data_IF_841682565186
#
_entry.id   IF_841682565186
#
_cell.length_a   1.000
_cell.length_b   1.000
_cell.length_c   1.000
_cell.angle_alpha   90.00
_cell.angle_beta   90.00
_cell.angle_gamma   90.00
#
_symmetry.space_group_name_H-M   'P 1'
#
loop_
_entity.id
_entity.type
_entity.pdbx_description
1 polymer ?
#
# COMPACT_ATOMS: atom_id res chain seq x y z
N UNK A 1 -6.91 -1.08 6.42
CA UNK A 1 -6.46 -1.41 4.77
C UNK A 1 -6.34 0.35 3.73
N UNK A 2 -7.59 0.54 4.75
CA UNK A 2 -7.98 1.94 3.65
C UNK A 2 -7.20 2.90 4.06
N UNK A 3 -6.52 3.48 5.24
CA UNK A 3 -5.37 4.43 6.15
C UNK A 3 -4.29 3.99 5.23
N UNK A 4 -3.92 3.33 4.44
CA UNK A 4 -2.76 2.90 3.70
C UNK A 4 -2.67 3.85 2.45
N UNK A 5 -1.72 4.74 2.48
CA UNK A 5 -1.57 5.23 1.01
C UNK A 5 -0.70 4.35 0.37
N UNK A 6 -0.81 4.20 -1.47
CA UNK A 6 0.05 4.15 -2.12
C UNK A 6 0.81 4.31 -2.98
N UNK A 7 2.07 4.33 -3.43
CA UNK A 7 2.82 5.58 -4.11
C UNK A 7 4.15 4.82 -4.59
N UNK A 8 3.57 4.70 -6.09
CA UNK A 8 4.76 4.29 -7.36
C UNK A 8 6.28 4.72 -7.23
N UNK A 9 6.54 5.77 -6.16
CA UNK A 9 7.84 6.20 -6.42
C UNK A 9 7.89 6.60 -4.70
N UNK A 10 9.47 6.86 -4.16
CA UNK A 10 9.28 7.60 -2.78
C UNK A 10 8.74 8.54 -2.59
N UNK A 11 8.35 8.81 -1.28
CA UNK A 11 6.98 9.87 -1.17
C UNK A 11 8.31 11.04 -0.59
N UNK A 12 7.56 12.13 -0.83
CA UNK A 12 8.09 13.38 -0.11
C UNK A 12 6.87 14.10 0.07
N UNK A 13 7.13 15.20 1.07
CA UNK A 13 5.96 16.08 1.51
C UNK A 13 4.57 15.59 2.18
N UNK A 14 4.81 14.34 3.17
CA UNK A 14 3.23 13.17 3.61
C UNK A 14 3.78 14.10 5.03
N UNK A 15 2.26 13.88 5.67
CA UNK A 15 2.24 14.14 7.10
C UNK A 15 2.54 12.89 7.42
N UNK A 16 2.35 11.58 7.01
CA UNK A 16 2.52 10.35 7.21
C UNK A 16 4.12 10.15 7.42
N UNK A 17 4.62 9.44 9.10
CA UNK A 17 5.93 9.36 9.21
C UNK A 17 6.26 7.45 8.96
N UNK A 18 4.89 6.92 9.04
CA UNK A 18 5.93 5.60 9.00
C UNK A 18 5.40 5.53 7.57
N UNK A 19 6.29 5.14 6.50
CA UNK A 19 7.14 5.24 5.16
C UNK A 19 7.47 3.95 5.36
N UNK A 20 7.29 2.99 4.00
CA UNK A 20 8.20 1.25 3.93
C UNK A 20 7.78 1.09 2.33
N UNK A 21 9.01 1.03 2.13
CA UNK A 21 9.08 0.07 0.60
C UNK A 21 8.34 -1.20 0.79
N UNK A 22 7.44 -1.80 -0.33
CA UNK A 22 7.26 -2.92 -0.15
C UNK A 22 7.37 -3.04 -1.93
N UNK A 23 6.65 -4.78 -1.76
CA UNK A 23 6.77 -5.14 -2.99
C UNK A 23 5.22 -5.77 -3.43
N UNK A 24 4.91 -5.35 -4.65
CA UNK A 24 3.16 -5.55 -4.55
C UNK A 24 3.17 -7.72 -5.28
N UNK A 25 2.92 -8.23 -3.75
CA UNK A 25 2.34 -10.03 -4.32
C UNK A 25 1.05 -9.64 -5.16
N UNK A 26 0.27 -9.53 -4.59
CA UNK A 26 -1.01 -9.84 -6.08
C UNK A 26 -1.78 -8.42 -5.61
N UNK A 27 -2.88 -8.65 -6.37
CA UNK A 27 -4.01 -8.15 -6.77
C UNK A 27 -5.18 -8.27 -6.81
N UNK A 28 -5.98 -8.08 -5.64
CA UNK A 28 -7.60 -8.77 -5.72
C UNK A 28 -8.50 -7.96 -6.09
N UNK A 29 -9.63 -8.18 -6.89
CA UNK A 29 -10.50 -7.21 -6.58
C UNK A 29 -11.77 -7.63 -5.72
N UNK A 30 -11.84 -6.42 -4.70
CA UNK A 30 -12.69 -6.65 -3.73
C UNK A 30 -14.16 -5.97 -3.48
N UNK A 31 -15.30 -6.18 -4.01
CA UNK A 31 -15.96 -5.23 -4.47
C UNK A 31 -16.25 -4.23 -5.43
N UNK A 32 -16.13 -3.02 -4.93
CA UNK A 32 -15.80 -1.74 -5.59
C UNK A 32 -14.14 -1.78 -5.76
N UNK A 33 -13.36 -2.24 -4.69
CA UNK A 33 -12.07 -1.35 -5.07
C UNK A 33 -11.01 -2.69 -5.17
N UNK A 34 -10.13 -2.48 -5.10
CA UNK A 34 -9.29 -3.17 -4.96
C UNK A 34 -8.29 -3.54 -3.96
N UNK A 35 -7.66 -5.03 -3.44
CA UNK A 35 -6.98 -5.10 -2.42
C UNK A 35 -5.36 -5.32 -2.93
N UNK A 36 -4.47 -4.80 -2.29
CA UNK A 36 -3.26 -5.50 -3.04
C UNK A 36 -2.80 -5.85 -1.77
N UNK A 37 -2.08 -6.97 -1.66
CA UNK A 37 -0.93 -8.01 -0.94
C UNK A 37 0.09 -7.19 -0.93
N UNK A 38 1.00 -6.83 -0.31
CA UNK A 38 2.35 -6.29 0.09
C UNK A 38 3.13 -6.76 0.78
N UNK A 39 4.26 -7.34 -0.13
CA UNK A 39 5.53 -7.78 0.97
C UNK A 39 6.39 -6.87 1.82
N UNK A 40 6.35 -6.39 2.75
CA UNK A 40 7.80 -5.72 3.36
C UNK A 40 8.48 -7.01 3.35
N UNK A 41 10.42 -6.27 3.35
CA UNK A 41 11.60 -7.23 4.27
C UNK A 41 10.97 -7.52 5.64
N UNK A 42 10.85 -6.41 6.42
CA UNK A 42 10.74 -6.62 7.64
C UNK A 42 9.38 -7.07 8.38
N UNK A 43 8.45 -7.95 7.90
CA UNK A 43 7.23 -8.24 8.23
C UNK A 43 7.18 -9.48 7.71
N UNK A 44 7.48 -10.43 8.68
CA UNK A 44 6.75 -11.68 8.21
C UNK A 44 5.07 -12.02 7.70
N UNK A 45 4.56 -11.38 7.40
CA UNK A 45 2.78 -11.42 6.81
C UNK A 45 3.01 -9.94 6.02
N UNK A 46 1.96 -9.86 4.67
CA UNK A 46 2.08 -8.98 4.02
C UNK A 46 1.17 -7.93 4.44
N UNK A 47 1.13 -6.59 4.39
CA UNK A 47 0.40 -5.77 4.26
C UNK A 47 -0.64 -5.49 3.45
N UNK A 48 -1.63 -5.24 3.84
CA UNK A 48 -2.73 -5.11 3.01
C UNK A 48 -3.61 -3.20 2.71
N UNK A 49 -3.23 -3.04 1.19
CA UNK A 49 -3.45 -1.93 1.47
C UNK A 49 -4.97 -1.83 0.37
N UNK A 50 -5.81 -1.05 0.52
CA UNK A 50 -7.58 -1.31 -0.41
C UNK A 50 -6.96 0.26 -1.12
N UNK A 51 -7.27 0.11 -2.50
CA UNK A 51 -6.89 1.15 -3.42
C UNK A 51 -8.39 1.27 -4.58
N UNK A 52 -8.57 1.70 -5.43
CA UNK A 52 -9.61 2.16 -6.05
C UNK A 52 -8.81 1.64 -7.58
N UNK A 53 -9.69 0.97 -8.57
CA UNK A 53 -9.42 0.46 -9.66
C UNK A 53 -8.88 1.33 -10.05
N UNK A 54 -8.92 3.12 -10.50
CA UNK A 54 -8.51 3.88 -11.30
C UNK A 54 -7.23 4.49 -10.58
N UNK A 55 -6.73 4.23 -9.21
CA UNK A 55 -5.69 3.93 -8.37
C UNK A 55 -4.72 3.38 -9.18
N UNK A 56 -5.24 1.90 -9.42
CA UNK A 56 -4.41 0.64 -10.16
C UNK A 56 -4.05 1.34 -11.60
N UNK A 57 -4.99 1.54 -12.26
CA UNK A 57 -4.58 2.13 -13.74
C UNK A 57 -3.78 3.28 -13.35
N UNK A 58 -3.48 3.98 -12.84
CA UNK A 58 -3.10 5.32 -12.92
C UNK A 58 -1.58 5.22 -12.74
N UNK A 59 -1.70 3.74 -11.43
CA UNK A 59 0.19 4.08 -10.84
C UNK A 59 0.73 2.62 -11.28
N UNK A 60 -0.23 2.12 -12.78
CA UNK A 60 0.02 0.29 -13.65
C UNK A 60 0.61 -0.02 -12.21
N UNK A 61 -0.04 -0.36 -11.48
CA UNK A 61 0.36 -1.22 -10.45
C UNK A 61 -0.45 -2.97 -10.93
N UNK A 62 0.89 -3.74 -10.38
CA UNK A 62 0.79 -4.90 -10.88
C UNK A 62 1.94 -5.81 -9.75
N UNK A 63 1.94 -7.19 -9.85
CA UNK A 63 2.60 -7.94 -9.13
C UNK A 63 4.03 -7.89 -9.51
N UNK A 64 5.27 -8.01 -8.27
CA UNK A 64 6.47 -7.81 -8.60
C UNK A 64 7.08 -6.20 -8.44
N UNK A 65 5.93 -5.35 -8.38
CA UNK A 65 6.28 -3.72 -8.59
C UNK A 65 6.46 -3.23 -7.65
N UNK A 66 7.81 -2.27 -6.99
CA UNK A 66 8.23 -1.55 -6.02
C UNK A 66 7.15 -0.81 -5.44
N UNK A 67 6.55 -0.13 -4.57
CA UNK A 67 5.85 0.53 -3.94
C UNK A 67 6.46 0.61 -2.84
N UNK A 68 5.77 2.19 -2.40
CA UNK A 68 5.71 2.69 -1.00
C UNK A 68 4.57 2.53 -0.33
N UNK A 69 4.67 2.15 0.67
CA UNK A 69 3.14 1.99 1.65
C UNK A 69 3.46 3.59 2.44
N UNK A 70 2.17 4.62 2.37
CA UNK A 70 2.39 5.08 3.78
C UNK A 70 1.31 5.23 4.06
N UNK A 71 1.79 5.37 6.21
CA UNK A 71 0.50 4.92 6.43
C UNK A 71 0.32 5.97 7.78
N UNK A 72 -0.80 6.29 7.83
CA UNK A 72 -1.29 7.48 8.95
C UNK A 72 -1.32 7.03 10.28
N UNK A 73 -0.66 7.72 10.88
CA UNK A 73 0.46 7.36 12.34
C UNK A 73 -0.87 7.35 13.51
N UNK A 74 -2.08 8.20 13.00
CA UNK A 74 -3.53 7.93 13.87
C UNK A 74 -4.13 6.74 14.02
N UNK A 75 -4.16 5.96 12.61
CA UNK A 75 -5.09 5.25 12.61
C UNK A 75 -3.93 3.72 12.76
N UNK A 76 -3.23 3.89 13.11
CA UNK A 76 -2.29 2.48 14.05
C UNK A 76 -2.64 2.43 15.20
N UNK A 77 -3.42 1.31 15.84
CA UNK A 77 -3.61 0.79 17.28
C UNK A 77 -2.06 -0.33 17.41
N UNK A 78 -1.87 0.22 18.53
CA UNK A 78 -1.30 -0.84 19.56
C UNK A 78 -1.61 -1.55 20.31
N UNK A 79 -1.88 -2.71 20.48
CA UNK A 79 -2.35 -3.79 21.36
C UNK A 79 -1.54 -4.69 22.51
#
# INVERSE_FOLDING_TARGET
>A
AEDVLVSSGPVKGLSARNVYEARVEALERTGADVTLRCALPAAPAPWLARVTPAAVEALALKAGQPVWLAVKSHSVRLL
#
